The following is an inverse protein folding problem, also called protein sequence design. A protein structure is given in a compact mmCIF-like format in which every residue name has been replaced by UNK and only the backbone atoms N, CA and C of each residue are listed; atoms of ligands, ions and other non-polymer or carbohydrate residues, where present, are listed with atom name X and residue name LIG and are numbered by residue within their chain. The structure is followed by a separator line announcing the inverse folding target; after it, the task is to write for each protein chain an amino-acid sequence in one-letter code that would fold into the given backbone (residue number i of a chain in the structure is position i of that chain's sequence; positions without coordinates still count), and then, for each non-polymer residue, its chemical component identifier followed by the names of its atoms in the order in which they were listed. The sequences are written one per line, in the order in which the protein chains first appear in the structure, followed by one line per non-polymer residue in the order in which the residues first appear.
data_IF_343401043830
#
_entry.id   IF_343401043830
#
_cell.length_a   1.000
_cell.length_b   1.000
_cell.length_c   1.000
_cell.angle_alpha   90.00
_cell.angle_beta   90.00
_cell.angle_gamma   90.00
#
_symmetry.space_group_name_H-M   'P 1'
#
loop_
_entity.id
_entity.type
_entity.pdbx_description
1 polymer ?
#
# COMPACT_ATOMS: atom_id res chain seq x y z
N UNK A 1 -2.27 -10.48 14.77
CA UNK A 1 -2.40 -11.02 13.47
C UNK A 1 -1.61 -11.74 13.27
N UNK A 2 -1.37 -12.60 12.81
CA UNK A 2 -0.21 -13.97 12.27
C UNK A 2 -0.24 -14.65 11.15
N UNK A 3 0.72 -14.72 10.60
CA UNK A 3 0.73 -15.40 9.09
C UNK A 3 1.39 -16.74 9.46
N UNK A 4 0.22 -17.63 8.67
CA UNK A 4 0.45 -19.28 8.87
C UNK A 4 1.33 -19.62 7.63
N UNK A 5 2.40 -20.08 8.51
CA UNK A 5 3.76 -20.90 7.72
C UNK A 5 3.75 -21.89 7.47
N UNK A 6 3.08 -22.97 8.28
CA UNK A 6 2.85 -24.66 8.16
C UNK A 6 2.15 -24.58 7.37
N UNK A 7 1.60 -26.24 6.77
CA UNK A 7 0.59 -27.15 6.67
C UNK A 7 -0.50 -27.56 7.52
N UNK A 8 -0.04 -27.48 8.63
CA UNK A 8 -1.11 -28.08 9.84
C UNK A 8 -2.25 -28.03 10.13
N UNK A 9 -3.21 -26.69 9.37
CA UNK A 9 -4.15 -26.33 9.16
C UNK A 9 -4.73 -26.41 7.95
N UNK A 10 -4.12 -27.28 6.90
CA UNK A 10 -4.83 -27.07 5.31
C UNK A 10 -5.81 -27.72 5.38
N UNK A 11 -6.94 -27.45 4.43
CA UNK A 11 -8.04 -27.51 4.25
C UNK A 11 -8.89 -26.14 4.87
N UNK A 12 -8.45 -25.43 6.06
CA UNK A 12 -9.36 -24.79 7.04
C UNK A 12 -8.44 -23.46 6.44
N UNK A 13 -7.30 -23.24 6.71
CA UNK A 13 -6.04 -22.45 6.69
C UNK A 13 -5.24 -22.69 6.30
N UNK A 14 -4.83 -22.28 5.13
CA UNK A 14 -3.58 -22.67 3.56
C UNK A 14 -2.09 -21.71 4.72
N UNK A 15 -0.89 -22.14 4.01
CA UNK A 15 0.37 -21.51 4.05
C UNK A 15 0.02 -20.26 3.12
N UNK A 16 0.70 -19.28 3.88
CA UNK A 16 0.33 -18.00 3.69
C UNK A 16 -1.09 -17.06 3.49
N UNK A 17 -1.52 -17.65 4.31
CA UNK A 17 -3.19 -17.27 4.69
C UNK A 17 -1.98 -15.91 6.17
N UNK A 18 -3.57 -14.83 6.62
CA UNK A 18 -2.99 -14.42 7.65
C UNK A 18 -4.31 -14.38 8.43
N UNK A 19 -4.12 -14.89 9.38
CA UNK A 19 -5.23 -15.26 10.79
C UNK A 19 -5.09 -13.84 11.60
N UNK A 20 -6.58 -13.28 12.06
CA UNK A 20 -6.53 -12.47 12.90
C UNK A 20 -7.61 -12.86 14.18
N UNK A 21 -6.78 -13.01 15.23
CA UNK A 21 -7.11 -13.15 16.43
C UNK A 21 -8.25 -12.21 17.37
N UNK A 22 -8.79 -12.67 17.84
CA UNK A 22 -9.16 -12.08 19.01
C UNK A 22 -9.09 -12.31 20.63
N UNK A 23 -8.50 -11.99 21.49
CA UNK A 23 -8.61 -12.59 22.92
C UNK A 23 -9.85 -12.08 23.62
N UNK A 24 -10.81 -13.39 23.81
CA UNK A 24 -11.34 -12.99 24.95
C UNK A 24 -11.23 -12.85 26.29
N UNK A 25 -11.63 -11.42 27.20
CA UNK A 25 -11.38 -11.25 28.32
C UNK A 25 -11.70 -12.23 29.68
N UNK A 26 -11.90 -13.15 28.98
CA UNK A 26 -12.38 -14.31 29.97
C UNK A 26 -11.20 -15.52 29.51
N UNK A 27 -10.74 -15.25 28.56
CA UNK A 27 -9.68 -16.17 28.36
C UNK A 27 -10.21 -18.08 27.55
N UNK A 28 -11.42 -17.79 28.43
CA UNK A 28 -12.37 -19.07 27.93
C UNK A 28 -12.89 -19.45 26.63
N UNK A 29 -12.54 -20.57 25.80
CA UNK A 29 -12.60 -20.95 24.80
C UNK A 29 -13.25 -22.44 24.77
N UNK A 30 -13.43 -22.90 23.54
CA UNK A 30 -14.87 -24.13 23.53
C UNK A 30 -13.95 -24.89 22.40
N UNK A 31 -14.80 -26.17 22.46
CA UNK A 31 -14.43 -27.42 21.59
C UNK A 31 -14.52 -26.66 20.11
N UNK A 32 -13.63 -26.96 19.22
CA UNK A 32 -13.96 -26.61 17.72
C UNK A 32 -13.26 -25.18 17.27
N UNK A 33 -13.31 -24.18 18.59
CA UNK A 33 -12.45 -23.24 18.22
C UNK A 33 -11.01 -23.13 17.88
N UNK A 34 -10.46 -22.56 16.69
CA UNK A 34 -9.06 -22.14 16.09
C UNK A 34 -8.32 -21.15 17.48
N UNK A 35 -7.71 -21.70 17.76
CA UNK A 35 -6.62 -20.61 18.87
C UNK A 35 -5.74 -20.53 18.21
N UNK A 36 -4.92 -19.36 18.40
CA UNK A 36 -3.11 -19.13 18.22
C UNK A 36 -2.86 -19.02 19.55
N UNK A 37 -1.44 -19.56 20.09
CA UNK A 37 -1.39 -19.87 21.02
C UNK A 37 0.27 -20.32 21.23
N UNK A 38 1.18 -19.59 22.33
CA UNK A 38 2.65 -19.91 22.41
C UNK A 38 2.96 -21.15 22.64
N UNK A 39 3.20 -22.28 22.44
CA UNK A 39 4.22 -23.52 22.51
C UNK A 39 5.68 -23.86 22.62
N UNK A 40 5.65 -24.02 24.36
CA UNK A 40 7.15 -23.60 24.04
C UNK A 40 8.42 -25.18 23.88
N UNK A 41 8.28 -25.23 22.86
CA UNK A 41 9.03 -26.47 22.33
C UNK A 41 10.69 -25.99 22.05
N UNK A 42 11.42 -26.19 22.96
CA UNK A 42 12.88 -26.10 22.71
C UNK A 42 13.24 -24.93 23.15
N UNK A 43 14.53 -24.10 23.13
CA UNK A 43 14.96 -22.75 23.30
C UNK A 43 14.42 -21.85 22.60
N UNK A 44 13.02 -21.71 22.04
CA UNK A 44 12.39 -20.40 21.68
C UNK A 44 11.01 -20.66 21.68
N UNK A 45 9.81 -19.63 22.04
CA UNK A 45 8.80 -19.64 22.04
C UNK A 45 8.16 -19.50 20.44
N UNK A 46 7.53 -20.68 20.31
CA UNK A 46 6.91 -20.77 19.09
C UNK A 46 5.56 -20.44 19.22
N UNK A 47 4.69 -19.54 17.99
CA UNK A 47 3.23 -19.41 17.91
C UNK A 47 2.92 -20.44 17.03
N UNK A 48 1.57 -21.61 17.41
CA UNK A 48 1.32 -22.44 16.77
C UNK A 48 -0.51 -21.57 16.71
N UNK A 49 -0.61 -22.37 15.72
CA UNK A 49 -2.42 -22.17 15.04
C UNK A 49 -2.97 -23.53 15.09
N UNK A 50 -4.08 -23.94 15.93
CA UNK A 50 -4.77 -25.33 15.78
C UNK A 50 -6.04 -25.26 16.33
N UNK A 51 -7.33 -26.22 16.18
CA UNK A 51 -7.94 -26.55 16.73
C UNK A 51 -8.12 -26.99 18.22
N UNK A 52 -9.06 -26.94 18.76
CA UNK A 52 -9.81 -27.28 20.43
C UNK A 52 -10.18 -28.41 19.69
N UNK A 53 -9.63 -29.62 20.48
CA UNK A 53 -10.64 -31.29 20.16
C UNK A 53 -11.58 -31.41 21.63
N UNK A 54 -10.97 -31.04 22.60
CA UNK A 54 -11.07 -31.35 23.99
C UNK A 54 -10.27 -29.90 25.17
N UNK A 55 -11.70 -30.19 26.12
CA UNK A 55 -11.10 -28.92 27.13
C UNK A 55 -11.34 -29.70 28.72
N UNK A 56 -10.40 -29.42 29.69
CA UNK A 56 -10.29 -30.21 30.50
C UNK A 56 -10.44 -29.08 31.46
N UNK A 57 -10.62 -28.64 32.47
CA UNK A 57 -10.83 -28.20 33.56
C UNK A 57 -10.46 -28.37 34.97
N UNK A 58 -9.00 -28.36 35.63
CA UNK A 58 -8.24 -28.59 36.55
C UNK A 58 -8.58 -27.34 37.54
N UNK A 59 -8.55 -27.47 38.74
CA UNK A 59 -8.41 -26.56 39.57
C UNK A 59 -8.70 -24.67 39.01
N UNK A 60 -9.97 -24.69 38.63
CA UNK A 60 -10.47 -23.85 38.23
C UNK A 60 -9.84 -23.08 36.83
N UNK A 61 -8.74 -23.99 36.24
CA UNK A 61 -7.75 -23.59 35.14
C UNK A 61 -8.15 -24.48 34.15
N UNK A 62 -8.30 -23.74 32.94
CA UNK A 62 -8.94 -24.44 31.53
C UNK A 62 -7.38 -24.82 31.07
N UNK A 63 -6.88 -26.17 30.24
CA UNK A 63 -6.60 -26.62 29.60
C UNK A 63 -6.91 -27.19 28.16
N UNK A 64 -6.08 -26.88 26.97
CA UNK A 64 -6.94 -27.40 25.81
C UNK A 64 -6.34 -27.98 25.00
N UNK A 65 -6.75 -29.42 24.71
CA UNK A 65 -5.99 -30.23 24.12
C UNK A 65 -6.30 -29.59 22.52
N UNK A 66 -5.35 -29.59 21.53
CA UNK A 66 -5.14 -29.06 20.25
C UNK A 66 -4.59 -30.24 19.36
N UNK A 67 -5.29 -29.81 18.26
CA UNK A 67 -4.56 -30.52 16.77
C UNK A 67 -4.99 -29.43 15.67
N UNK A 68 -3.92 -29.61 14.85
CA UNK A 68 -4.07 -29.12 13.39
C UNK A 68 -5.05 -30.13 12.53
N UNK A 69 -5.85 -29.38 12.18
CA UNK A 69 -6.77 -29.84 11.06
C UNK A 69 -6.17 -30.76 10.43
N UNK A 70 -4.90 -30.77 9.23
CA UNK A 70 -4.29 -31.38 8.41
C UNK A 70 -3.44 -32.60 9.19
N UNK A 71 -3.35 -32.58 10.51
CA UNK A 71 -2.66 -33.77 11.27
C UNK A 71 -3.34 -34.83 11.59
N UNK A 72 -2.21 -35.94 11.36
CA UNK A 72 -3.43 -37.25 12.39
C UNK A 72 -3.54 -37.43 13.41
N UNK A 73 -2.70 -37.01 14.61
CA UNK A 73 -2.49 -37.26 15.92
C UNK A 73 -2.86 -35.15 16.32
N UNK A 74 -3.48 -35.69 17.38
CA UNK A 74 -3.79 -34.18 18.67
C UNK A 74 -2.17 -33.86 18.87
N UNK A 75 -1.94 -32.71 19.55
CA UNK A 75 -0.71 -31.94 20.14
C UNK A 75 -0.59 -32.99 21.12
N UNK A 76 1.08 -32.96 21.85
CA UNK A 76 1.70 -34.11 22.39
C UNK A 76 0.92 -33.16 24.02
N UNK A 77 1.09 -31.72 24.22
CA UNK A 77 1.15 -31.07 25.42
C UNK A 77 -0.05 -30.05 25.21
N UNK A 78 -0.98 -30.41 26.54
CA UNK A 78 -2.03 -29.08 26.56
C UNK A 78 -1.57 -27.61 26.57
N UNK A 79 -2.41 -27.07 26.14
CA UNK A 79 -2.11 -25.86 26.29
C UNK A 79 -2.81 -24.93 27.48
N UNK A 80 -2.21 -24.29 28.32
CA UNK A 80 -3.46 -23.55 29.28
C UNK A 80 -3.60 -22.24 28.38
N UNK A 81 -4.29 -21.80 29.39
CA UNK A 81 -5.79 -20.84 29.08
C UNK A 81 -4.70 -19.25 28.66
N UNK A 82 -3.28 -19.79 29.93
CA UNK A 82 -2.44 -17.55 29.63
C UNK A 82 -1.60 -18.07 28.64
N UNK A 83 -1.62 -18.89 27.93
CA UNK A 83 -0.76 -19.30 26.62
C UNK A 83 -1.20 -18.91 25.83
N UNK A 84 -2.63 -19.03 25.62
CA UNK A 84 -3.73 -18.65 24.56
C UNK A 84 -3.36 -17.38 23.93
N UNK A 85 -3.22 -16.76 22.94
CA UNK A 85 -2.52 -15.51 22.31
C UNK A 85 -4.28 -14.81 21.75
N UNK A 86 -5.00 -16.01 21.13
CA UNK A 86 -6.55 -15.64 20.79
C UNK A 86 -7.21 -16.72 19.95
N UNK A 87 -8.39 -16.28 19.91
CA UNK A 87 -9.43 -17.13 18.89
C UNK A 87 -9.35 -16.61 17.26
N UNK A 88 -8.96 -17.39 16.38
CA UNK A 88 -8.88 -17.04 15.17
C UNK A 88 -10.21 -16.52 14.73
N UNK A 89 -10.58 -15.37 14.60
CA UNK A 89 -11.93 -15.16 14.06
C UNK A 89 -12.10 -14.58 12.53
N UNK A 90 -10.85 -14.36 11.48
CA UNK A 90 -11.02 -13.61 10.13
C UNK A 90 -9.64 -14.64 9.69
N UNK A 91 -9.78 -15.19 8.52
CA UNK A 91 -8.98 -15.49 8.07
C UNK A 91 -8.62 -14.81 6.23
N UNK A 92 -7.46 -14.48 5.92
CA UNK A 92 -7.92 -13.51 5.05
C UNK A 92 -6.44 -14.15 3.70
N UNK A 93 -6.87 -14.89 2.86
CA UNK A 93 -6.14 -15.71 2.15
C UNK A 93 -5.11 -15.35 1.68
N UNK A 94 -3.90 -15.93 1.38
CA UNK A 94 -2.90 -15.56 0.57
C UNK A 94 -2.01 -14.24 0.79
N UNK A 95 -2.58 -13.18 1.99
CA UNK A 95 -2.06 -11.77 1.68
C UNK A 95 -0.62 -12.09 2.49
N UNK A 96 -0.18 -13.20 3.15
CA UNK A 96 0.99 -13.32 3.52
C UNK A 96 1.96 -13.58 2.43
N UNK A 97 1.80 -13.58 1.63
CA UNK A 97 2.81 -14.22 0.28
C UNK A 97 3.24 -12.49 -0.04
N UNK A 98 2.32 -11.40 0.12
CA UNK A 98 1.89 -10.04 -0.84
C UNK A 98 3.15 -9.49 0.56
N UNK A 99 2.91 -9.80 1.54
CA UNK A 99 3.98 -9.19 3.03
C UNK A 99 5.63 -9.52 2.96
N UNK A 100 5.44 -10.93 2.50
CA UNK A 100 6.94 -11.34 2.15
C UNK A 100 7.65 -10.57 0.87
N UNK A 101 6.80 -10.40 -0.36
CA UNK A 101 7.02 -10.16 -1.35
C UNK A 101 7.39 -8.45 -1.18
N UNK A 102 6.98 -8.22 -0.32
CA UNK A 102 6.70 -6.00 0.42
C UNK A 102 8.06 -6.19 1.37
N UNK A 103 8.74 -7.20 1.56
CA UNK A 103 9.95 -7.24 2.58
C UNK A 103 10.67 -8.04 2.12
N UNK A 104 10.60 -8.55 0.84
CA UNK A 104 11.68 -8.69 0.33
C UNK A 104 12.93 -7.94 -0.47
N UNK A 105 13.99 -8.25 -0.59
CA UNK A 105 14.88 -7.04 -0.88
C UNK A 105 14.66 -6.45 -2.48
N UNK A 106 14.16 -6.99 -3.27
CA UNK A 106 13.38 -6.93 -4.58
C UNK A 106 12.09 -6.43 -4.41
N UNK A 107 10.86 -6.60 -3.57
CA UNK A 107 9.65 -6.57 -3.27
C UNK A 107 9.40 -4.99 -2.92
N UNK A 108 10.84 -4.65 -2.08
CA UNK A 108 10.77 -3.47 -1.56
C UNK A 108 11.19 -2.28 -2.73
N UNK A 109 12.53 -2.47 -3.53
CA UNK A 109 12.99 -2.04 -4.91
C UNK A 109 11.93 -1.94 -5.87
N UNK A 110 10.98 -2.62 -5.81
CA UNK A 110 9.50 -2.80 -7.22
C UNK A 110 8.92 -2.08 -6.47
N UNK A 111 8.33 -1.60 -5.29
CA UNK A 111 7.23 -1.21 -4.37
C UNK A 111 7.82 0.36 -4.40
N UNK A 112 9.43 0.85 -5.11
CA UNK A 112 9.52 2.46 -4.96
C UNK A 112 9.76 2.62 -5.99
N UNK A 113 10.54 1.76 -7.14
CA UNK A 113 10.78 2.07 -8.63
C UNK A 113 9.41 2.28 -9.52
N UNK A 114 8.35 1.40 -8.98
CA UNK A 114 7.23 1.29 -9.99
C UNK A 114 6.29 2.88 -9.64
N UNK A 115 6.03 3.44 -8.54
CA UNK A 115 5.52 4.79 -8.43
C UNK A 115 6.41 6.12 -9.11
N UNK A 116 7.44 5.81 -9.28
CA UNK A 116 8.72 6.66 -9.65
C UNK A 116 8.69 6.64 -11.36
N UNK A 117 8.48 5.32 -11.60
CA UNK A 117 8.56 5.15 -13.21
C UNK A 117 6.79 6.24 -13.78
N UNK A 118 5.88 5.44 -12.94
CA UNK A 118 4.96 6.36 -13.19
C UNK A 118 4.20 7.48 -13.16
N UNK A 119 5.00 8.25 -12.24
CA UNK A 119 5.14 9.72 -12.04
C UNK A 119 6.10 10.28 -13.86
N UNK A 120 7.18 9.70 -13.81
CA UNK A 120 7.99 10.16 -15.26
C UNK A 120 7.20 10.01 -16.70
N UNK A 121 6.65 9.07 -16.42
CA UNK A 121 5.43 8.40 -17.82
C UNK A 121 4.68 9.19 -17.92
N UNK A 122 4.12 9.33 -16.58
CA UNK A 122 3.23 10.68 -16.47
C UNK A 122 3.49 12.15 -17.30
N UNK A 123 4.98 12.83 -16.98
CA UNK A 123 5.11 14.06 -17.16
C UNK A 123 5.77 14.04 -18.25
N UNK A 124 5.96 12.95 -19.16
CA UNK A 124 6.56 12.86 -20.15
C UNK A 124 5.36 13.07 -21.31
N UNK A 125 4.10 12.45 -20.84
CA UNK A 125 3.15 12.36 -21.89
C UNK A 125 2.09 13.19 -21.77
N UNK A 126 2.36 14.35 -21.13
CA UNK A 126 1.78 15.50 -20.47
C UNK A 126 2.40 17.16 -21.08
N UNK A 127 4.17 16.66 -21.26
CA UNK A 127 5.02 17.25 -22.13
C UNK A 127 4.81 17.09 -23.82
N UNK A 128 4.67 15.98 -24.06
CA UNK A 128 4.50 15.73 -25.49
C UNK A 128 2.88 16.22 -25.80
N UNK A 129 1.93 15.97 -25.04
CA UNK A 129 0.88 16.62 -25.45
C UNK A 129 0.70 18.32 -25.33
N UNK A 130 1.50 18.46 -24.77
CA UNK A 130 1.55 20.45 -25.11
C UNK A 130 2.43 20.90 -26.02
N UNK A 131 3.49 20.01 -26.38
CA UNK A 131 4.35 19.69 -27.49
C UNK A 131 3.56 19.76 -28.66
N UNK A 132 2.42 18.55 -28.86
CA UNK A 132 1.41 18.82 -29.96
C UNK A 132 0.72 19.66 -30.27
N UNK A 133 0.30 20.03 -29.04
CA UNK A 133 -0.56 21.52 -28.98
C UNK A 133 -0.03 22.52 -29.21
N UNK A 134 0.87 22.89 -29.39
CA UNK A 134 1.87 23.91 -30.04
C UNK A 134 2.07 23.69 -31.09
N UNK A 135 1.70 22.55 -31.59
CA UNK A 135 2.75 23.02 -33.00
C UNK A 135 1.16 23.05 -33.82
N UNK A 136 0.12 22.18 -33.25
CA UNK A 136 -1.29 22.48 -34.05
C UNK A 136 -1.89 24.23 -34.11
N UNK A 137 -1.28 25.10 -33.84
CA UNK A 137 -1.88 26.28 -33.32
C UNK A 137 -1.03 27.30 -34.04
N UNK A 138 -0.07 27.57 -35.41
CA UNK A 138 0.59 28.81 -35.44
C UNK A 138 0.60 29.92 -35.88
N UNK A 139 -1.19 29.97 -36.02
CA UNK A 139 -1.84 31.31 -36.74
C UNK A 139 -2.44 32.35 -35.33
N UNK A 140 -1.80 31.50 -34.10
CA UNK A 140 -1.83 32.38 -32.79
C UNK A 140 -0.35 33.45 -32.69
N UNK A 141 0.47 32.52 -33.07
CA UNK A 141 1.61 33.29 -33.21
C UNK A 141 2.02 34.89 -34.39
N UNK A 142 1.93 34.47 -35.35
CA UNK A 142 1.39 35.00 -36.39
C UNK A 142 0.49 36.21 -36.25
N UNK A 143 -0.40 36.34 -35.27
CA UNK A 143 -1.23 37.36 -35.33
C UNK A 143 -0.68 38.25 -34.12
N UNK A 144 0.28 37.52 -33.42
CA UNK A 144 0.48 38.65 -32.08
C UNK A 144 1.43 39.13 -32.72
N UNK A 145 2.50 38.87 -33.67
CA UNK A 145 3.63 39.26 -34.53
C UNK A 145 3.08 40.48 -35.30
N UNK A 146 2.04 40.58 -35.95
CA UNK A 146 1.81 41.38 -36.76
C UNK A 146 0.94 42.43 -35.69
N UNK A 147 0.41 41.80 -34.74
CA UNK A 147 0.04 43.42 -34.04
C UNK A 147 1.28 44.22 -33.22
N UNK A 148 1.93 43.49 -32.75
CA UNK A 148 3.08 44.30 -32.47
C UNK A 148 3.59 44.80 -33.84
N UNK A 149 3.67 44.62 -34.95
CA UNK A 149 4.59 44.99 -35.87
C UNK A 149 3.69 46.55 -36.22
N UNK A 150 2.14 46.80 -36.05
CA UNK A 150 1.18 47.71 -36.46
C UNK A 150 1.53 48.46 -35.39
N UNK A 151 1.98 48.24 -34.13
CA UNK A 151 1.80 49.07 -32.28
C UNK A 151 3.23 49.59 -32.84
N UNK A 152 4.43 49.44 -33.35
CA UNK A 152 5.17 49.98 -33.30
C UNK A 152 5.57 50.80 -34.77
N UNK A 153 4.77 50.81 -35.92
CA UNK A 153 4.44 51.44 -36.73
C UNK A 153 4.22 53.03 -36.41
N UNK A 154 3.20 52.94 -35.65
CA UNK A 154 2.24 53.73 -34.93
C UNK A 154 2.88 54.50 -33.82
N UNK A 155 3.99 53.93 -33.06
CA UNK A 155 4.53 54.63 -32.27
C UNK A 155 5.59 55.59 -32.99
N UNK A 156 6.35 54.95 -34.52
CA UNK A 156 7.43 55.78 -35.02
C UNK A 156 6.66 56.84 -35.43
N UNK A 157 5.14 56.47 -36.06
CA UNK A 157 4.55 57.76 -36.75
C UNK A 157 3.96 59.03 -35.60
N UNK A 158 4.27 58.64 -34.39
CA UNK A 158 3.53 59.58 -33.59
C UNK A 158 4.68 60.20 -33.29
N UNK A 159 6.12 59.77 -32.66
CA UNK A 159 7.33 60.60 -32.51
C UNK A 159 7.71 61.00 -33.62
N UNK A 160 7.61 61.02 -34.55
CA UNK A 160 7.83 61.74 -36.35
C UNK A 160 7.05 62.87 -35.78
N UNK A 161 5.59 62.78 -35.78
CA UNK A 161 5.27 63.89 -35.48
C UNK A 161 5.53 65.12 -34.37
N UNK A 162 5.71 64.46 -33.19
CA UNK A 162 6.21 65.25 -31.54
C UNK A 162 7.39 65.78 -32.10
N UNK A 163 7.82 65.44 -33.05
CA UNK A 163 9.69 65.85 -33.26
C UNK A 163 9.78 66.85 -34.37
N UNK A 164 8.70 66.90 -35.50
CA UNK A 164 7.97 67.88 -36.53
C UNK A 164 7.66 69.19 -35.54
N UNK A 165 6.57 68.78 -34.87
CA UNK A 165 6.06 70.15 -33.78
C UNK A 165 6.90 70.58 -32.80
N UNK A 166 7.71 69.97 -32.08
CA UNK A 166 9.23 70.38 -31.16
C UNK A 166 9.93 71.46 -32.05
N UNK A 167 10.28 71.05 -33.17
CA UNK A 167 11.01 72.19 -34.18
C UNK A 167 10.47 73.20 -35.30
N UNK A 168 9.18 73.07 -35.06
CA UNK A 168 8.09 74.02 -35.54
C UNK A 168 8.09 75.64 -34.82
N UNK A 169 7.56 75.11 -33.11
CA UNK A 169 7.64 75.65 -32.07
C UNK A 169 9.27 76.81 -31.76
N UNK A 170 10.60 76.07 -32.37
CA UNK A 170 11.37 76.87 -31.93
C UNK A 170 12.23 77.41 -33.01
N UNK A 171 11.25 77.80 -34.10
CA UNK A 171 11.58 78.85 -35.33
C UNK A 171 10.92 79.92 -35.18
N UNK A 172 10.07 80.71 -33.84
CA UNK A 172 9.20 81.68 -33.42
C UNK A 172 9.99 82.53 -32.31
#
# INVERSE_FOLDING_TARGET
MYTIITTSMENTIMAGDVVIDYKNDNNIYEVGDIITFYSNKGSGQLTVTHRIIDVKIENGKYYYTTKGDNNNTADTNPVFQDDVIGKVIFVIPKVGFVQEFILSKFGWLVVIVLPCVGIVIYDLLKVLKLAFKKKKNPKSDSKQLEVKEKLNEKIDSINKKEDIEILESNEV
#
